data_IF_651182107678
#
_entry.id   IF_651182107678
#
_cell.length_a   1.000
_cell.length_b   1.000
_cell.length_c   1.000
_cell.angle_alpha   90.00
_cell.angle_beta   90.00
_cell.angle_gamma   90.00
#
_symmetry.space_group_name_H-M   'P 1'
#
loop_
_entity.id
_entity.type
_entity.pdbx_description
1 polymer ?
#
# COMPACT_ATOMS: atom_id res chain seq x y z
N UNK A 1 -20.90 11.54 17.97
CA UNK A 1 -20.91 10.94 16.58
C UNK A 1 -20.67 12.13 15.78
N UNK A 2 -18.90 12.40 15.17
CA UNK A 2 -18.94 13.39 13.92
C UNK A 2 -19.71 12.36 13.09
N UNK A 3 -20.61 13.60 12.28
CA UNK A 3 -21.00 13.80 11.39
C UNK A 3 -20.29 13.23 10.39
N UNK A 4 -20.34 12.08 9.43
CA UNK A 4 -19.43 12.10 8.31
C UNK A 4 -19.91 13.12 7.58
N UNK A 5 -18.73 14.13 7.23
CA UNK A 5 -18.84 15.21 6.37
C UNK A 5 -18.23 14.40 4.90
N UNK A 6 -19.37 15.01 4.17
CA UNK A 6 -19.56 14.21 2.75
C UNK A 6 -18.45 14.13 2.12
N UNK A 7 -17.91 13.17 2.52
CA UNK A 7 -16.52 12.39 1.03
C UNK A 7 -16.60 12.95 -0.10
N UNK A 8 -15.80 13.71 -0.75
CA UNK A 8 -15.54 14.63 -2.23
C UNK A 8 -14.28 13.69 -2.50
N UNK A 9 -14.01 13.74 -3.91
CA UNK A 9 -12.46 12.53 -4.44
C UNK A 9 -11.86 14.14 -3.84
N UNK A 10 -10.79 13.55 -3.64
CA UNK A 10 -9.60 14.89 -3.47
C UNK A 10 -9.82 15.95 -5.27
N UNK A 11 -9.59 16.68 -4.96
CA UNK A 11 -9.60 18.20 -5.75
C UNK A 11 -8.09 17.88 -6.70
N UNK A 12 -8.25 18.02 -8.28
CA UNK A 12 -6.31 17.67 -9.09
C UNK A 12 -6.00 18.56 -8.71
N UNK A 13 -4.81 19.23 -8.46
CA UNK A 13 -4.27 20.64 -8.59
C UNK A 13 -3.83 20.55 -10.39
N UNK A 14 -3.92 21.86 -10.48
CA UNK A 14 -3.66 21.92 -12.34
C UNK A 14 -1.73 22.00 -12.16
N UNK A 15 -0.81 22.90 -11.52
CA UNK A 15 0.18 22.29 -11.85
C UNK A 15 0.86 23.76 -13.02
N UNK A 16 -0.10 24.82 -13.52
CA UNK A 16 -0.29 25.71 -14.35
C UNK A 16 0.75 26.35 -14.20
N UNK A 17 1.33 27.51 -15.05
CA UNK A 17 2.71 28.05 -15.21
C UNK A 17 2.37 29.34 -14.08
N UNK A 18 3.01 29.14 -13.11
CA UNK A 18 3.37 30.40 -12.25
C UNK A 18 2.05 29.81 -10.43
N UNK A 19 1.68 28.85 -10.66
CA UNK A 19 1.17 28.51 -9.75
C UNK A 19 1.76 28.16 -8.61
N UNK A 20 1.42 27.63 -7.34
CA UNK A 20 2.14 27.87 -5.50
C UNK A 20 2.17 26.66 -6.01
N UNK A 21 1.17 25.53 -6.43
CA UNK A 21 2.06 24.17 -6.08
C UNK A 21 2.81 23.40 -7.49
N UNK A 22 2.76 24.31 -8.29
CA UNK A 22 4.11 23.87 -9.19
C UNK A 22 5.67 24.42 -8.72
N UNK A 23 5.33 25.68 -7.72
CA UNK A 23 6.51 26.19 -7.49
C UNK A 23 6.65 25.32 -6.05
N UNK A 24 6.09 24.78 -5.60
CA UNK A 24 6.36 24.30 -4.06
C UNK A 24 6.60 22.51 -4.52
N UNK A 25 6.07 21.76 -5.51
CA UNK A 25 6.50 20.27 -6.03
C UNK A 25 7.79 20.81 -6.67
N UNK A 26 8.38 22.07 -7.57
CA UNK A 26 9.37 21.86 -8.38
C UNK A 26 10.48 22.44 -7.24
N UNK A 27 10.43 22.48 -5.97
CA UNK A 27 11.03 22.67 -4.68
C UNK A 27 11.55 21.47 -4.45
N UNK A 28 10.55 21.21 -4.17
CA UNK A 28 10.71 19.59 -3.30
C UNK A 28 11.45 18.84 -4.49
N UNK A 29 10.50 18.38 -5.37
CA UNK A 29 11.48 17.73 -7.21
C UNK A 29 13.07 18.35 -6.56
N UNK A 30 13.84 19.40 -6.51
CA UNK A 30 14.97 19.77 -6.80
C UNK A 30 15.54 19.16 -5.15
N UNK A 31 14.97 19.54 -4.10
CA UNK A 31 15.88 18.89 -2.99
C UNK A 31 16.05 17.40 -2.77
N UNK A 32 14.55 16.35 -3.37
CA UNK A 32 14.90 15.08 -3.41
C UNK A 32 15.81 14.62 -4.70
N UNK A 33 15.90 15.27 -6.09
CA UNK A 33 16.74 15.31 -6.64
C UNK A 33 17.84 15.34 -6.26
N UNK A 34 18.38 16.42 -5.36
CA UNK A 34 19.72 16.85 -4.84
C UNK A 34 19.97 15.89 -4.16
N UNK A 35 19.35 14.98 -3.16
CA UNK A 35 19.76 14.24 -1.92
C UNK A 35 19.53 12.55 -2.21
N UNK A 36 21.03 11.95 -2.32
CA UNK A 36 20.69 10.37 -1.94
C UNK A 36 20.40 10.13 -0.88
N UNK A 37 19.26 9.05 -0.40
CA UNK A 37 19.15 8.65 0.88
C UNK A 37 19.21 7.15 0.80
N UNK A 38 19.51 7.05 1.88
CA UNK A 38 19.86 5.02 2.27
C UNK A 38 18.01 4.82 2.78
N UNK A 39 17.34 3.73 1.87
CA UNK A 39 16.16 3.38 2.15
C UNK A 39 16.63 1.48 3.12
N UNK A 40 16.23 1.77 4.36
CA UNK A 40 16.42 0.42 5.10
C UNK A 40 14.79 -0.30 4.93
N UNK A 41 15.01 -1.88 4.86
CA UNK A 41 14.02 -2.76 5.29
C UNK A 41 13.32 -1.98 6.31
N UNK A 42 12.27 -2.17 6.71
CA UNK A 42 11.56 -1.95 7.83
C UNK A 42 10.31 -3.01 8.39
N UNK A 43 10.85 -3.36 9.62
CA UNK A 43 10.27 -4.67 10.27
C UNK A 43 10.14 -4.37 11.78
N UNK A 44 8.62 -4.38 12.57
CA UNK A 44 8.60 -3.80 13.48
C UNK A 44 8.92 -2.34 13.96
N UNK A 45 8.64 -1.45 12.94
CA UNK A 45 9.24 -0.09 13.03
C UNK A 45 11.01 0.31 13.21
N UNK A 46 11.51 -1.02 13.44
CA UNK A 46 13.32 -0.73 13.54
C UNK A 46 13.57 -0.76 11.77
N UNK A 47 14.88 0.02 11.73
CA UNK A 47 15.42 0.00 10.62
C UNK A 47 16.58 -1.17 9.98
N UNK A 48 16.43 -2.00 9.20
CA UNK A 48 18.01 -2.77 9.31
C UNK A 48 18.20 -2.72 7.70
N UNK A 49 19.50 -2.22 8.20
CA UNK A 49 20.44 -2.24 6.83
C UNK A 49 20.99 -3.66 6.89
N UNK A 50 21.25 -4.06 5.34
CA UNK A 50 21.85 -5.38 4.99
C UNK A 50 22.78 -4.96 4.09
N UNK A 51 23.86 -6.02 3.59
CA UNK A 51 25.02 -5.76 2.54
C UNK A 51 24.35 -6.05 1.24
N UNK A 52 23.55 -6.35 1.26
CA UNK A 52 22.83 -6.41 -0.47
C UNK A 52 21.68 -4.94 -0.48
N UNK A 53 22.57 -4.54 -1.52
CA UNK A 53 21.85 -3.31 -1.81
C UNK A 53 21.52 -3.17 -3.45
N UNK A 54 20.86 -2.47 -3.82
CA UNK A 54 20.15 -2.15 -5.24
C UNK A 54 20.13 -0.68 -5.23
N UNK A 55 20.20 -0.07 -5.87
CA UNK A 55 19.79 1.88 -6.48
C UNK A 55 18.20 1.85 -6.97
N UNK A 56 17.94 2.82 -5.88
CA UNK A 56 16.70 3.21 -6.70
C UNK A 56 17.23 4.63 -8.05
N UNK A 57 16.95 4.34 -9.34
CA UNK A 57 17.44 5.46 -9.91
C UNK A 57 16.28 6.57 -10.79
N UNK A 58 16.21 7.09 -11.53
CA UNK A 58 15.60 7.80 -12.18
C UNK A 58 15.15 7.00 -13.66
N UNK A 59 13.96 6.67 -14.13
CA UNK A 59 13.72 6.44 -15.48
C UNK A 59 14.19 7.09 -16.33
N UNK A 60 14.16 8.19 -16.59
CA UNK A 60 14.84 9.20 -17.37
C UNK A 60 15.72 9.79 -17.75
N UNK A 61 16.51 9.52 -16.50
CA UNK A 61 17.83 9.59 -16.35
C UNK A 61 18.65 8.41 -15.67
N UNK A 62 18.89 7.39 -16.06
CA UNK A 62 19.00 6.16 -15.57
C UNK A 62 20.51 6.03 -14.69
N UNK A 63 21.13 7.14 -14.88
CA UNK A 63 22.59 7.37 -14.00
C UNK A 63 22.86 8.22 -12.71
N UNK A 64 21.05 8.92 -12.57
CA UNK A 64 21.28 9.53 -11.66
C UNK A 64 20.47 8.65 -10.34
N UNK A 65 21.10 8.63 -9.07
CA UNK A 65 20.57 7.19 -8.12
C UNK A 65 19.78 8.66 -7.27
N UNK A 66 18.92 8.23 -6.74
CA UNK A 66 18.11 8.89 -5.69
C UNK A 66 18.18 8.03 -4.50
N UNK A 67 18.75 7.09 -4.44
CA UNK A 67 19.02 5.78 -3.26
C UNK A 67 19.60 4.72 -3.41
N UNK A 68 20.19 3.97 -2.58
CA UNK A 68 20.72 3.21 -2.28
C UNK A 68 19.42 2.03 -1.35
N UNK A 69 18.79 1.21 -1.93
CA UNK A 69 18.23 0.27 -0.78
C UNK A 69 18.47 -0.83 -0.39
N UNK A 70 18.08 -1.55 1.06
CA UNK A 70 18.65 -2.88 1.27
C UNK A 70 17.64 -3.90 0.80
N UNK A 71 18.07 -4.90 0.26
CA UNK A 71 17.08 -6.04 -0.15
C UNK A 71 16.93 -6.98 1.10
N UNK A 72 15.35 -7.35 1.52
CA UNK A 72 15.34 -8.56 2.54
C UNK A 72 16.01 -9.73 1.78
N UNK A 73 16.23 -10.83 2.76
CA UNK A 73 16.68 -12.17 2.39
C UNK A 73 15.33 -12.88 3.06
N UNK A 74 15.85 -14.23 3.21
CA UNK A 74 14.88 -15.27 3.75
C UNK A 74 14.76 -15.14 5.00
N UNK A 75 15.58 -14.87 5.64
CA UNK A 75 15.54 -14.78 7.72
C UNK A 75 14.57 -13.66 7.51
N UNK A 76 15.02 -12.48 7.00
CA UNK A 76 14.24 -10.99 7.39
C UNK A 76 12.63 -10.89 6.88
N UNK A 77 12.58 -12.12 5.64
CA UNK A 77 11.39 -12.21 5.25
C UNK A 77 10.73 -13.25 6.62
N UNK A 78 10.88 -13.96 7.33
CA UNK A 78 10.60 -14.97 8.14
C UNK A 78 10.24 -14.17 9.43
N UNK A 79 11.25 -13.29 10.00
CA UNK A 79 10.80 -12.39 11.06
C UNK A 79 9.89 -11.30 10.90
N UNK A 80 9.63 -10.52 9.63
CA UNK A 80 8.82 -10.18 9.20
C UNK A 80 7.22 -10.39 9.05
N UNK A 81 6.85 -11.86 9.21
CA UNK A 81 5.67 -12.96 9.45
C UNK A 81 6.07 -13.12 10.87
N UNK A 82 6.98 -13.22 11.74
CA UNK A 82 7.01 -13.05 13.14
C UNK A 82 6.15 -12.22 13.87
N UNK A 83 7.19 -10.87 13.63
CA UNK A 83 6.76 -9.67 13.90
C UNK A 83 4.93 -9.28 13.87
N UNK A 84 4.68 -9.78 12.32
CA UNK A 84 3.18 -9.47 11.75
C UNK A 84 2.31 -10.10 13.21
N UNK A 85 2.59 -11.53 12.88
CA UNK A 85 1.57 -12.51 13.77
C UNK A 85 1.84 -12.02 15.05
N UNK A 86 2.74 -11.54 15.57
CA UNK A 86 2.86 -11.11 17.26
C UNK A 86 1.98 -9.67 17.64
N UNK A 87 1.99 -8.52 16.60
CA UNK A 87 1.43 -7.48 16.53
C UNK A 87 -0.25 -7.55 15.78
N UNK A 88 -0.68 -8.71 14.85
CA UNK A 88 -1.72 -9.21 14.87
C UNK A 88 -2.41 -9.23 16.20
N UNK A 89 -2.41 -10.15 17.14
CA UNK A 89 -2.75 -10.40 18.58
C UNK A 89 -3.52 -8.76 19.12
N UNK A 90 -2.86 -7.98 19.01
CA UNK A 90 -3.87 -6.78 19.59
C UNK A 90 -4.20 -5.45 18.81
N UNK A 91 -3.70 -5.52 17.43
CA UNK A 91 -4.29 -4.95 16.26
C UNK A 91 -5.76 -5.20 15.56
N UNK A 92 -5.90 -6.30 15.53
CA UNK A 92 -6.98 -7.10 15.43
C UNK A 92 -8.07 -6.68 16.27
N UNK A 93 -7.82 -6.69 17.59
CA UNK A 93 -8.67 -6.08 18.22
C UNK A 93 -9.01 -4.24 18.57
N UNK A 94 -8.01 -3.98 18.20
CA UNK A 94 -8.21 -2.81 17.98
C UNK A 94 -9.37 -2.55 17.71
N UNK A 95 -10.00 -0.58 18.38
CA UNK A 95 -11.58 -0.51 17.61
C UNK A 95 -11.22 0.29 16.15
N UNK A 96 -12.04 -0.05 15.50
CA UNK A 96 -12.71 0.13 13.71
C UNK A 96 -12.45 1.75 13.66
N UNK A 97 -13.15 2.25 14.74
CA UNK A 97 -12.91 4.36 14.71
C UNK A 97 -11.17 4.46 15.28
N UNK A 98 -10.82 3.55 15.28
CA UNK A 98 -9.51 4.03 16.07
C UNK A 98 -8.51 3.77 14.50
N UNK A 99 -8.66 2.68 14.41
CA UNK A 99 -7.80 2.04 12.82
C UNK A 99 -8.45 3.18 11.45
N UNK A 100 -9.16 3.28 11.70
CA UNK A 100 -10.20 4.39 10.86
C UNK A 100 -9.55 6.16 10.97
N UNK A 101 -9.46 5.97 12.19
CA UNK A 101 -8.55 7.69 12.09
C UNK A 101 -7.12 7.62 12.17
N UNK A 102 -6.44 6.72 11.98
CA UNK A 102 -5.07 6.70 11.39
C UNK A 102 -4.91 6.73 9.63
N UNK A 103 -5.68 6.29 8.91
CA UNK A 103 -5.78 6.33 7.64
C UNK A 103 -6.82 7.73 7.12
N UNK A 104 -7.64 8.01 7.72
CA UNK A 104 -8.22 9.58 7.36
C UNK A 104 -6.45 10.76 8.15
N UNK A 105 -6.29 10.84 9.23
CA UNK A 105 -4.97 11.13 9.27
C UNK A 105 -4.43 11.17 8.55
N UNK A 106 -3.88 9.80 7.43
CA UNK A 106 -2.46 9.82 6.34
C UNK A 106 -2.99 10.78 5.22
N UNK A 107 -4.19 10.66 5.29
CA UNK A 107 -4.95 11.20 4.00
C UNK A 107 -4.87 13.01 4.25
N UNK A 108 -5.45 13.50 5.42
CA UNK A 108 -4.70 14.62 5.88
C UNK A 108 -3.28 15.23 5.54
N UNK A 109 -2.94 14.43 5.88
CA UNK A 109 -0.73 14.44 5.90
C UNK A 109 -0.53 14.43 4.76
N UNK A 110 -1.29 13.77 3.52
CA UNK A 110 -0.68 13.36 2.25
C UNK A 110 -1.38 14.79 1.42
N UNK A 111 -2.44 15.23 1.76
CA UNK A 111 -3.47 16.35 0.91
C UNK A 111 -2.65 17.63 1.33
N UNK A 112 -2.06 17.58 2.82
CA UNK A 112 -1.00 18.59 3.23
C UNK A 112 0.03 18.85 3.16
N UNK A 113 0.91 18.21 3.96
CA UNK A 113 2.39 18.93 3.84
C UNK A 113 3.48 17.67 3.06
N UNK A 114 2.41 16.33 2.69
CA UNK A 114 3.09 15.45 2.53
C UNK A 114 2.95 15.29 0.87
N UNK A 115 1.70 16.15 0.48
CA UNK A 115 1.76 15.95 -1.19
C UNK A 115 2.73 16.50 -1.94
N UNK A 116 3.35 17.22 -2.18
CA UNK A 116 5.05 17.55 -2.95
C UNK A 116 5.86 16.70 -2.64
N UNK A 117 5.86 15.96 -1.14
CA UNK A 117 7.01 14.78 -1.20
C UNK A 117 5.95 13.45 -1.87
N UNK A 118 5.26 13.15 -1.79
CA UNK A 118 4.70 12.31 -2.80
C UNK A 118 4.87 11.87 -4.16
N UNK A 119 4.24 13.19 -4.48
CA UNK A 119 3.97 13.45 -6.06
C UNK A 119 5.74 14.04 -6.52
N UNK A 120 6.77 13.91 -5.93
CA UNK A 120 7.87 14.34 -6.06
C UNK A 120 9.05 12.81 -5.89
N UNK A 121 8.60 12.38 -5.10
CA UNK A 121 8.86 10.92 -5.23
C UNK A 121 9.02 10.46 -6.33
N UNK A 122 7.27 10.13 -6.48
CA UNK A 122 7.11 9.29 -7.67
C UNK A 122 7.35 9.42 -9.24
N UNK A 123 7.43 11.17 -9.20
CA UNK A 123 7.92 11.70 -10.51
C UNK A 123 9.25 11.19 -10.53
N UNK A 124 9.91 11.16 -9.62
CA UNK A 124 11.57 10.78 -9.98
C UNK A 124 12.08 9.19 -10.15
N UNK A 125 11.63 8.42 -9.62
CA UNK A 125 11.79 6.98 -9.47
C UNK A 125 10.53 6.51 -10.31
N UNK A 126 9.47 6.71 -10.70
CA UNK A 126 8.62 6.28 -11.63
C UNK A 126 8.41 6.77 -12.78
N UNK A 127 9.17 7.71 -13.32
CA UNK A 127 9.27 8.81 -14.43
C UNK A 127 7.80 9.62 -14.47
N UNK A 128 7.26 9.64 -13.58
CA UNK A 128 5.89 10.51 -14.14
C UNK A 128 5.81 12.39 -14.06
N UNK A 129 4.96 12.17 -14.83
CA UNK A 129 5.04 13.69 -15.35
C UNK A 129 4.05 14.35 -13.83
N UNK A 130 4.17 15.58 -13.67
CA UNK A 130 3.45 16.30 -12.68
C UNK A 130 1.79 15.66 -12.42
N UNK A 131 1.29 15.87 -13.43
CA UNK A 131 -0.30 15.29 -13.47
C UNK A 131 -0.34 14.05 -13.07
N UNK A 132 0.33 13.43 -14.16
CA UNK A 132 0.24 11.72 -13.62
C UNK A 132 0.84 11.26 -12.35
N UNK A 133 1.65 11.85 -11.54
CA UNK A 133 1.58 11.79 -10.13
C UNK A 133 0.61 12.39 -9.38
N UNK A 134 -0.07 13.20 -9.27
CA UNK A 134 -0.72 14.00 -8.85
C UNK A 134 -2.31 13.28 -9.10
N UNK A 135 -2.81 12.46 -9.58
CA UNK A 135 -3.94 12.09 -9.78
C UNK A 135 -3.63 10.86 -9.08
N UNK A 136 -2.32 9.98 -9.13
CA UNK A 136 -2.08 8.59 -8.76
C UNK A 136 -1.51 9.06 -6.80
N UNK A 137 -0.36 9.78 -6.53
CA UNK A 137 0.29 9.49 -5.88
C UNK A 137 -0.47 10.63 -4.60
N UNK A 138 -1.16 11.40 -4.94
CA UNK A 138 -1.94 12.42 -3.59
C UNK A 138 -3.23 11.85 -4.48
N UNK A 139 -4.06 11.76 -5.09
CA UNK A 139 -5.48 12.01 -5.18
C UNK A 139 -6.24 10.65 -5.06
N UNK A 140 -5.80 9.80 -5.63
CA UNK A 140 -6.17 8.23 -5.70
C UNK A 140 -5.74 7.69 -4.46
N UNK A 141 -4.74 7.85 -4.05
CA UNK A 141 -4.51 7.56 -2.62
C UNK A 141 -4.72 8.07 -1.36
N UNK A 142 -5.40 9.44 -1.14
CA UNK A 142 -6.02 10.22 -0.59
C UNK A 142 -7.34 9.45 -0.70
N UNK A 143 -7.85 9.12 -1.84
CA UNK A 143 -9.39 8.76 -1.87
C UNK A 143 -8.97 7.22 -1.58
N UNK A 144 -8.45 6.49 -1.91
CA UNK A 144 -8.17 5.35 -1.54
C UNK A 144 -8.25 4.84 0.61
N UNK A 145 -7.29 5.97 1.31
CA UNK A 145 -7.46 6.03 2.33
C UNK A 145 -9.01 6.96 3.47
N UNK A 146 -9.50 7.67 2.14
CA UNK A 146 -11.43 8.11 3.06
C UNK A 146 -11.55 7.07 2.49
N UNK A 147 -11.69 6.52 1.52
CA UNK A 147 -13.09 6.16 1.22
C UNK A 147 -13.11 4.56 1.29
N UNK A 148 -11.96 3.72 1.57
CA UNK A 148 -11.87 2.80 2.21
C UNK A 148 -12.05 2.66 3.78
N UNK A 149 -11.99 3.89 4.47
CA UNK A 149 -12.18 4.34 6.15
C UNK A 149 -13.43 4.02 6.02
N UNK A 150 -14.61 4.65 4.88
CA UNK A 150 -16.02 4.96 4.97
C UNK A 150 -16.61 3.68 4.62
N UNK A 151 -16.01 3.19 3.70
CA UNK A 151 -16.38 1.55 3.19
C UNK A 151 -16.32 0.72 4.37
N UNK A 152 -15.31 0.51 5.35
CA UNK A 152 -15.01 -0.27 6.05
C UNK A 152 -16.41 -0.06 7.46
N UNK A 153 -16.57 0.90 7.34
CA UNK A 153 -17.54 1.63 8.40
C UNK A 153 -18.92 1.43 7.93
N UNK A 154 -19.15 1.88 6.63
CA UNK A 154 -20.40 1.51 6.12
C UNK A 154 -20.42 -0.30 6.61
N UNK A 155 -19.68 -1.12 5.94
CA UNK A 155 -19.73 -2.51 6.29
C UNK A 155 -20.34 -3.20 7.90
N UNK A 156 -19.33 -2.33 8.32
CA UNK A 156 -20.01 -2.75 10.32
C UNK A 156 -21.11 -2.31 10.30
N UNK A 157 -21.41 -0.76 10.15
CA UNK A 157 -22.65 -0.31 10.54
C UNK A 157 -23.88 -0.58 10.03
N UNK A 158 -24.11 -1.20 8.24
CA UNK A 158 -25.32 -2.36 7.05
C UNK A 158 -25.21 -3.66 8.11
N UNK A 159 -26.63 -3.33 8.88
CA UNK A 159 -26.97 -4.32 8.99
C UNK A 159 -28.19 -4.43 9.92
N UNK A 160 -29.47 -4.50 9.53
CA UNK A 160 -30.74 -5.06 10.44
C UNK A 160 -31.15 -6.36 10.79
N UNK A 161 -29.72 -6.37 11.86
CA UNK A 161 -30.13 -7.74 12.17
C UNK A 161 -31.72 -8.02 13.02
N UNK A 162 -32.47 -8.72 12.24
CA UNK A 162 -33.53 -9.77 13.23
C UNK A 162 -33.60 -10.03 14.23
N UNK A 163 -33.70 -9.66 15.64
CA UNK A 163 -33.44 -10.44 16.87
C UNK A 163 -35.04 -11.10 17.27
N UNK A 164 -35.52 -12.42 17.34
CA UNK A 164 -36.72 -12.51 17.95
C UNK A 164 -36.59 -12.36 19.26
N UNK A 165 -38.23 -12.01 19.72
CA UNK A 165 -38.07 -12.02 21.35
C UNK A 165 -37.74 -12.76 21.93
N UNK A 166 -36.59 -12.00 23.21
CA UNK A 166 -36.06 -13.07 23.83
C UNK A 166 -34.73 -13.44 23.39
N UNK A 167 -34.02 -12.45 22.28
CA UNK A 167 -32.81 -13.17 21.62
C UNK A 167 -32.00 -11.81 21.49
N UNK A 168 -30.84 -11.79 20.54
CA UNK A 168 -30.60 -10.55 20.83
C UNK A 168 -28.79 -11.42 19.72
N UNK A 169 -29.00 -10.99 18.26
CA UNK A 169 -28.01 -11.11 17.46
C UNK A 169 -27.13 -10.08 17.15
N UNK A 170 -26.33 -9.74 17.13
CA UNK A 170 -24.87 -9.53 16.83
C UNK A 170 -24.00 -10.15 15.35
N UNK A 171 -23.39 -9.44 14.85
CA UNK A 171 -22.48 -9.96 13.40
C UNK A 171 -20.96 -8.98 13.92
N UNK A 172 -20.15 -9.71 14.00
CA UNK A 172 -18.97 -9.36 14.10
C UNK A 172 -17.80 -9.54 12.88
N UNK A 173 -17.46 -8.45 11.96
CA UNK A 173 -16.55 -8.79 10.76
C UNK A 173 -15.05 -9.06 11.50
N UNK A 174 -14.73 -9.87 11.53
CA UNK A 174 -13.57 -10.41 12.09
C UNK A 174 -12.07 -10.11 11.19
N UNK A 175 -11.14 -9.75 11.42
CA UNK A 175 -10.11 -9.87 10.42
C UNK A 175 -9.43 -11.46 10.50
N UNK A 176 -8.95 -11.40 9.26
CA UNK A 176 -8.18 -12.48 9.11
C UNK A 176 -7.14 -12.99 10.14
N UNK A 177 -6.96 -14.34 10.40
CA UNK A 177 -6.01 -15.41 11.09
C UNK A 177 -4.78 -15.29 10.55
N UNK A 178 -3.78 -14.65 10.69
CA UNK A 178 -2.33 -14.62 9.75
C UNK A 178 -1.96 -13.54 9.85
N UNK A 179 -1.23 -13.73 8.40
CA UNK A 179 -0.63 -12.12 7.86
C UNK A 179 -1.19 -12.43 6.53
N UNK A 180 -1.51 -10.75 5.98
CA UNK A 180 -1.20 -10.66 4.24
C UNK A 180 -0.14 -10.52 3.94
N UNK A 181 0.12 -11.22 2.46
CA UNK A 181 1.63 -10.81 2.01
C UNK A 181 0.64 -9.35 0.83
N UNK A 182 1.24 -8.18 1.11
CA UNK A 182 0.92 -7.49 0.03
C UNK A 182 2.01 -6.83 -1.08
N UNK A 183 1.70 -7.75 -2.26
CA UNK A 183 2.99 -7.37 -3.53
C UNK A 183 2.27 -6.76 -4.55
N UNK A 184 3.10 -5.19 -4.70
CA UNK A 184 2.70 -3.85 -5.27
C UNK A 184 3.25 -3.48 -6.44
N UNK A 185 2.64 -2.99 -7.44
CA UNK A 185 3.64 -3.19 -8.85
C UNK A 185 3.87 -1.67 -9.10
N UNK A 186 4.44 -1.32 -9.59
CA UNK A 186 5.73 0.04 -10.23
C UNK A 186 4.88 1.42 -10.65
N UNK A 187 3.47 1.00 -11.22
CA UNK A 187 2.62 1.62 -11.96
C UNK A 187 2.13 2.50 -11.58
N UNK A 188 1.67 2.67 -10.02
CA UNK A 188 0.68 3.14 -9.05
C UNK A 188 1.37 3.54 -8.34
N UNK A 189 1.60 4.71 -6.87
CA UNK A 189 2.18 4.91 -5.60
C UNK A 189 0.72 4.66 -4.73
N UNK A 190 -0.21 5.05 -5.29
CA UNK A 190 -1.62 4.70 -4.89
C UNK A 190 -1.78 3.11 -4.79
N UNK A 191 -1.75 2.66 -5.72
CA UNK A 191 -1.68 0.64 -5.12
C UNK A 191 -0.71 0.39 -4.50
N UNK A 192 0.29 0.83 -4.70
CA UNK A 192 1.43 0.20 -3.61
C UNK A 192 0.64 0.48 -2.54
N UNK A 193 0.25 1.70 -2.16
CA UNK A 193 -0.30 2.37 -0.43
C UNK A 193 -1.46 1.20 -0.28
N UNK A 194 -2.28 1.28 -1.20
CA UNK A 194 -3.46 0.65 -0.73
C UNK A 194 -4.07 -0.70 -0.53
N UNK A 195 -3.00 -1.07 -1.24
CA UNK A 195 -2.44 -3.00 -1.10
C UNK A 195 -2.44 -3.36 0.32
N UNK A 196 -1.23 -3.04 1.17
CA UNK A 196 -1.19 -2.79 2.52
C UNK A 196 -2.10 -2.50 3.35
N UNK A 197 -2.83 -1.51 2.94
CA UNK A 197 -3.11 -0.25 4.06
C UNK A 197 -4.60 -0.87 3.99
N UNK A 198 -5.46 -1.25 3.16
CA UNK A 198 -6.90 -2.09 3.15
C UNK A 198 -7.27 -2.93 3.65
N UNK A 199 -6.65 -4.31 4.11
CA UNK A 199 -6.31 -5.35 4.79
C UNK A 199 -5.95 -4.46 6.46
N UNK A 200 -5.16 -3.77 6.44
CA UNK A 200 -4.87 -3.37 8.07
C UNK A 200 -6.08 -2.11 8.30
N UNK A 201 -6.61 -1.81 7.82
CA UNK A 201 -8.11 -0.92 8.10
C UNK A 201 -9.11 -1.96 8.81
N UNK A 202 -9.15 -3.43 8.17
CA UNK A 202 -9.70 -4.51 9.03
C UNK A 202 -9.12 -5.00 9.95
N UNK A 203 -8.15 -4.80 10.31
CA UNK A 203 -7.56 -5.18 11.10
C UNK A 203 -6.62 -6.66 11.14
N UNK A 204 -5.87 -6.73 9.77
CA UNK A 204 -5.54 -7.73 9.02
C UNK A 204 -3.37 -6.51 9.42
N UNK A 205 -2.60 -7.61 9.46
CA UNK A 205 -1.24 -7.22 9.51
C UNK A 205 -0.70 -7.49 7.93
N UNK A 206 0.56 -6.41 7.51
CA UNK A 206 0.67 -7.08 6.19
C UNK A 206 2.33 -7.09 6.44
N UNK A 207 2.88 -7.97 5.21
CA UNK A 207 4.18 -8.12 5.27
C UNK A 207 3.75 -7.21 3.80
N UNK A 208 4.84 -6.32 3.18
CA UNK A 208 4.60 -5.40 2.09
C UNK A 208 6.14 -5.75 1.34
N UNK A 209 5.67 -6.22 0.07
CA UNK A 209 7.14 -6.03 -0.93
C UNK A 209 6.82 -5.28 -2.02
N UNK A 210 7.21 -3.58 -2.39
CA UNK A 210 7.28 -3.22 -3.50
C UNK A 210 7.85 -3.80 -4.29
N UNK A 211 7.49 -3.66 -5.48
CA UNK A 211 8.04 -3.65 -6.63
C UNK A 211 9.65 -2.79 -6.92
N UNK A 212 10.98 -2.99 -7.03
CA UNK A 212 12.32 -2.47 -7.34
C UNK A 212 12.10 -0.89 -7.66
N UNK A 213 11.55 -0.69 -8.49
CA UNK A 213 11.13 0.38 -9.34
C UNK A 213 10.29 1.55 -8.63
N UNK A 214 9.92 0.90 -7.69
CA UNK A 214 8.98 2.17 -6.78
C UNK A 214 9.41 2.13 -5.39
N UNK A 215 10.32 1.49 -4.95
CA UNK A 215 10.91 1.34 -3.61
C UNK A 215 11.10 3.06 -2.87
N UNK A 216 11.46 3.81 -4.06
CA UNK A 216 11.73 5.58 -3.40
C UNK A 216 10.67 6.03 -3.14
N UNK A 217 9.22 5.81 -3.75
CA UNK A 217 8.40 6.62 -3.20
C UNK A 217 7.37 5.67 -2.35
N UNK A 218 7.38 4.28 -1.86
CA UNK A 218 7.33 3.39 -1.12
C UNK A 218 7.73 3.81 0.16
N UNK A 219 8.96 4.13 -0.18
CA UNK A 219 9.88 4.39 1.81
C UNK A 219 9.28 5.50 2.24
N UNK A 220 8.81 6.57 1.31
CA UNK A 220 7.71 8.10 1.57
C UNK A 220 6.35 7.66 2.24
N UNK A 221 6.18 6.58 1.46
CA UNK A 221 4.95 5.72 1.76
C UNK A 221 4.86 5.65 3.61
N UNK A 222 5.73 4.39 3.89
CA UNK A 222 6.05 4.01 5.34
C UNK A 222 6.25 4.90 6.10
N UNK A 223 6.97 6.01 5.91
CA UNK A 223 7.03 7.33 6.58
C UNK A 223 5.98 8.08 6.98
N UNK A 224 4.72 8.48 6.04
CA UNK A 224 3.96 8.74 6.19
C UNK A 224 2.53 8.00 6.67
N UNK A 225 2.60 6.47 6.78
CA UNK A 225 2.02 6.02 7.63
C UNK A 225 2.37 5.92 9.27
N UNK A 226 3.75 6.10 9.13
CA UNK A 226 4.38 5.95 10.70
C UNK A 226 4.14 7.66 11.43
N UNK A 227 4.00 8.61 10.62
CA UNK A 227 3.32 9.95 10.98
C UNK A 227 1.98 9.77 11.00
N UNK A 228 0.99 9.22 10.82
CA UNK A 228 -0.06 9.03 10.93
C UNK A 228 -0.67 8.19 11.86
N UNK A 229 0.88 7.62 12.36
CA UNK A 229 0.64 6.72 13.56
C UNK A 229 0.19 5.64 13.51
N UNK A 230 0.43 4.94 12.58
CA UNK A 230 0.38 3.40 12.41
C UNK A 230 1.48 2.41 13.79
N UNK A 231 0.94 1.61 13.90
CA UNK A 231 1.67 1.27 15.11
C UNK A 231 2.40 0.17 14.36
N UNK A 232 4.10 0.01 14.90
CA UNK A 232 5.10 -0.70 14.48
C UNK A 232 4.08 -2.29 14.21
N UNK A 233 5.24 -2.82 13.03
CA UNK A 233 5.02 -4.20 12.81
C UNK A 233 3.39 -4.64 12.07
N UNK A 234 2.29 -3.63 11.85
CA UNK A 234 1.60 -3.64 11.12
C UNK A 234 1.09 -3.48 9.80
N UNK A 235 2.29 -3.27 9.53
CA UNK A 235 2.73 -2.90 7.99
C UNK A 235 4.22 -3.54 8.34
N UNK A 236 4.54 -4.26 7.64
CA UNK A 236 6.02 -4.54 7.43
C UNK A 236 6.92 -4.27 6.05
N UNK A 237 7.85 -3.68 6.02
CA UNK A 237 8.41 -2.98 4.52
C UNK A 237 9.57 -3.79 4.14
N UNK A 238 9.65 -4.75 3.38
CA UNK A 238 10.20 -5.55 2.73
C UNK A 238 10.52 -5.50 0.94
N UNK A 239 11.40 -4.29 0.69
CA UNK A 239 12.29 -4.58 -0.57
C UNK A 239 12.89 -5.92 -0.41
N UNK A 240 12.96 -6.35 -1.89
CA UNK A 240 13.60 -7.20 -2.36
C UNK A 240 13.07 -8.41 -3.49
N UNK A 241 13.46 -9.48 -3.65
CA UNK A 241 13.53 -10.21 -5.24
C UNK A 241 12.26 -11.04 -4.71
N UNK A 242 10.93 -11.50 -5.92
CA UNK A 242 10.28 -12.25 -5.52
C UNK A 242 10.53 -13.83 -5.32
N UNK A 243 11.71 -14.26 -5.63
CA UNK A 243 12.03 -15.58 -5.38
C UNK A 243 12.99 -15.65 -4.11
N UNK A 244 13.29 -14.30 -3.72
CA UNK A 244 13.83 -14.56 -2.54
C UNK A 244 13.06 -14.21 -1.03
N UNK A 245 11.97 -13.30 -1.03
CA UNK A 245 11.20 -12.87 0.04
C UNK A 245 9.86 -13.40 -0.68
N UNK A 246 9.55 -13.41 -1.78
CA UNK A 246 8.03 -13.90 -2.28
C UNK A 246 7.86 -15.36 -1.14
N UNK A 247 9.20 -16.57 -1.68
CA UNK A 247 8.57 -17.79 -2.25
C UNK A 247 8.54 -18.06 -0.34
N UNK A 248 9.29 -18.09 0.17
CA UNK A 248 8.84 -17.76 1.79
C UNK A 248 7.68 -17.98 2.61
N UNK A 249 7.64 -16.55 2.19
CA UNK A 249 6.29 -15.71 2.55
C UNK A 249 4.79 -16.65 2.18
N UNK A 250 5.05 -17.00 0.63
CA UNK A 250 3.89 -17.38 0.32
C UNK A 250 4.00 -19.20 0.72
N UNK A 251 4.74 -20.26 0.83
CA UNK A 251 4.87 -21.36 1.50
C UNK A 251 4.86 -21.14 3.24
N UNK A 252 4.44 -20.20 3.94
CA UNK A 252 4.24 -19.81 5.24
C UNK A 252 2.82 -20.26 5.87
N UNK A 253 2.97 -21.27 7.15
CA UNK A 253 1.40 -21.86 7.53
C UNK A 253 0.55 -20.97 7.65
N UNK A 254 1.20 -19.71 8.19
CA UNK A 254 0.12 -18.80 8.93
C UNK A 254 -0.38 -17.55 7.51
N UNK A 255 -0.04 -17.37 6.54
CA UNK A 255 -0.58 -17.08 5.20
C UNK A 255 -2.01 -17.10 5.22
N UNK A 256 -2.57 -15.92 5.55
CA UNK A 256 -4.15 -15.64 5.35
C UNK A 256 -4.87 -15.24 3.83
N UNK A 257 -3.95 -14.45 3.46
CA UNK A 257 -4.07 -13.96 2.09
C UNK A 257 -3.10 -13.39 1.20
N UNK A 258 -3.29 -13.23 -0.19
CA UNK A 258 -2.17 -12.58 -0.46
C UNK A 258 -3.05 -10.96 -1.41
N UNK A 259 -2.61 -9.97 -1.11
CA UNK A 259 -3.17 -8.66 -2.18
C UNK A 259 -1.93 -8.22 -3.06
N UNK A 260 -2.39 -8.40 -4.24
CA UNK A 260 -1.44 -8.85 -5.45
C UNK A 260 -1.88 -7.88 -6.87
N UNK A 261 -0.77 -6.72 -7.13
CA UNK A 261 -0.69 -6.43 -8.81
C UNK A 261 -0.14 -6.18 -9.16
N UNK A 262 0.29 -6.43 -10.33
CA UNK A 262 0.84 -7.23 -11.59
C UNK A 262 1.08 -8.02 -12.48
N UNK A 263 2.03 -8.68 -12.75
CA UNK A 263 2.19 -9.67 -14.33
C UNK A 263 1.00 -10.93 -13.81
N UNK A 264 0.44 -11.23 -14.99
CA UNK A 264 -0.38 -12.45 -14.81
C UNK A 264 0.50 -13.69 -14.81
N UNK A 265 1.66 -13.34 -15.10
CA UNK A 265 2.75 -15.09 -14.74
C UNK A 265 2.98 -14.99 -13.31
N UNK A 266 3.09 -13.81 -12.70
CA UNK A 266 3.50 -13.77 -11.09
C UNK A 266 2.02 -14.07 -10.70
N UNK A 267 0.68 -13.75 -11.00
CA UNK A 267 -0.22 -14.21 -10.59
C UNK A 267 -0.74 -15.43 -10.42
N UNK A 268 -0.40 -16.15 -11.66
CA UNK A 268 -0.06 -17.99 -11.71
C UNK A 268 0.61 -17.84 -10.90
N UNK A 269 1.84 -17.69 -10.65
CA UNK A 269 2.96 -18.32 -9.62
C UNK A 269 2.33 -18.77 -8.76
N UNK A 270 1.97 -17.16 -7.65
CA UNK A 270 0.58 -17.06 -6.45
C UNK A 270 -0.07 -18.26 -6.58
N UNK A 271 -1.18 -18.23 -7.16
CA UNK A 271 -2.05 -19.61 -7.20
C UNK A 271 -1.84 -20.68 -7.26
N UNK A 272 -0.68 -21.07 -7.99
CA UNK A 272 -0.10 -22.65 -8.48
C UNK A 272 0.54 -22.64 -6.93
N UNK A 273 1.29 -22.29 -6.26
CA UNK A 273 2.10 -21.86 -5.06
C UNK A 273 1.15 -22.21 -3.90
N UNK A 274 0.50 -21.82 -3.95
CA UNK A 274 -1.34 -21.47 -2.81
C UNK A 274 -1.51 -22.85 -3.19
N UNK A 275 -1.80 -23.41 -4.22
CA UNK A 275 -2.80 -24.44 -4.63
C UNK A 275 -2.34 -25.84 -3.89
N UNK A 276 -0.91 -25.60 -4.82
CA UNK A 276 0.17 -27.00 -4.45
C UNK A 276 0.22 -27.36 -2.71
N UNK A 277 0.17 -26.17 -2.02
CA UNK A 277 0.43 -26.55 -0.84
C UNK A 277 -0.59 -26.41 0.08
N UNK A 278 -2.34 -26.36 -0.35
CA UNK A 278 -3.34 -26.01 0.19
C UNK A 278 -3.51 -26.76 1.97
N UNK A 279 -3.41 -27.69 1.93
CA UNK A 279 -2.92 -28.60 3.73
C UNK A 279 -2.21 -27.86 4.55
N UNK A 280 -1.60 -27.14 4.04
CA UNK A 280 -0.34 -26.99 5.39
C UNK A 280 -0.62 -25.61 6.10
N UNK A 281 -1.81 -24.59 5.11
CA UNK A 281 -2.29 -23.62 5.95
C UNK A 281 -3.42 -23.47 6.83
N UNK A 282 -2.96 -22.80 8.05
CA UNK A 282 -3.94 -23.13 8.81
C UNK A 282 -5.30 -22.64 8.71
N UNK A 283 -5.38 -21.60 7.60
CA UNK A 283 -6.66 -21.15 6.79
C UNK A 283 -6.56 -21.08 5.32
N UNK A 284 -7.57 -21.23 4.56
CA UNK A 284 -7.66 -20.96 3.23
C UNK A 284 -7.33 -19.68 2.80
N UNK A 285 -5.98 -19.47 2.07
CA UNK A 285 -5.43 -18.09 2.07
C UNK A 285 -6.55 -17.34 0.89
N UNK A 286 -6.39 -16.33 0.88
CA UNK A 286 -7.58 -15.35 0.22
C UNK A 286 -6.50 -14.53 -1.13
N UNK A 287 -6.60 -14.88 -1.82
CA UNK A 287 -5.85 -14.31 -3.21
C UNK A 287 -6.92 -13.23 -4.13
N UNK A 288 -6.74 -12.27 -3.98
CA UNK A 288 -6.99 -11.16 -4.14
C UNK A 288 -6.65 -10.27 -5.08
N UNK A 289 -6.65 -9.80 -6.27
CA UNK A 289 -5.69 -9.17 -7.27
C UNK A 289 -6.01 -8.76 -8.52
N UNK A 290 -5.24 -7.86 -9.08
CA UNK A 290 -5.34 -7.13 -10.45
C UNK A 290 -4.24 -7.94 -11.00
N UNK A 291 -4.40 -8.27 -12.24
CA UNK A 291 -3.49 -8.31 -13.71
C UNK A 291 -3.31 -7.30 -14.74
N UNK A 292 -3.01 -7.05 -15.46
CA UNK A 292 -2.40 -6.13 -16.41
C UNK A 292 -3.64 -6.44 -17.68
N UNK A 293 -4.11 -5.53 -18.45
CA UNK A 293 -4.73 -5.93 -19.90
C UNK A 293 -4.29 -5.12 -20.88
N UNK A 294 -4.89 -5.17 -22.00
CA UNK A 294 -4.73 -3.78 -23.36
C UNK A 294 -6.22 -3.87 -23.42
N UNK A 295 -6.31 -2.10 -23.55
CA UNK A 295 -8.14 -1.38 -23.60
C UNK A 295 -7.96 -1.45 -25.10
N UNK A 296 -9.00 -1.06 -25.89
CA UNK A 296 -9.87 -0.73 -27.08
C UNK A 296 -10.44 0.61 -27.18
N UNK A 297 -10.04 1.39 -28.36
CA UNK A 297 -11.47 1.79 -28.35
C UNK A 297 -11.76 1.50 -29.85
N UNK A 298 -12.81 2.01 -29.91
CA UNK A 298 -13.77 1.97 -31.39
C UNK A 298 -14.61 3.09 -31.88
N UNK A 299 -14.21 3.44 -32.82
CA UNK A 299 -14.82 5.19 -32.98
C UNK A 299 -15.78 4.53 -34.20
N UNK A 300 -17.37 4.79 -34.20
CA UNK A 300 -18.56 4.62 -35.00
C UNK A 300 -18.31 5.54 -36.29
N UNK A 301 -18.82 5.78 -36.95
CA UNK A 301 -18.72 6.98 -37.92
C UNK A 301 -18.97 7.90 -38.07
N UNK A 302 -20.03 8.19 -36.57
CA UNK A 302 -20.65 9.28 -36.42
C UNK A 302 -19.85 9.83 -35.21
N UNK A 303 -18.61 9.49 -34.66
CA UNK A 303 -17.76 9.86 -33.67
C UNK A 303 -17.48 11.50 -33.74
N UNK A 304 -17.59 12.18 -33.05
CA UNK A 304 -16.57 13.78 -32.79
C UNK A 304 -15.09 13.37 -32.92
N UNK A 305 -14.61 13.91 -33.49
CA UNK A 305 -12.94 13.63 -34.54
C UNK A 305 -12.50 14.79 -33.79
#
# INVERSE_FOLDING_TARGET
MNQIKSLINEPVKSYEIGSKERSSLQKRYDELCSNEIEIPIIINGEKILTNDTEKCVMPHDHQHVLANYHKADKDLALQAIESSLETWNEWSKTDLDYRIDIFHKAATLLAGKWRDTMNAATMLNQSKNAFQAEIDAACELIDFFNFNALYAKNIHNKQELISPAGMKNSLEYRPLEGFIFAITPFNFTSIAGNLPTAPAIMGNVSVWKPASSAVYACYFLMKLLKEAGLPDGVINFLPGSGSTVGDPILNHSSLAGVHFTGSTNTFNHIWETIGSNISQYKTYPRIVGETGGKDYCLAHESCDI
#
